data_IF_257985628161
#
_entry.id   IF_257985628161
#
_cell.length_a   1.000
_cell.length_b   1.000
_cell.length_c   1.000
_cell.angle_alpha   90.00
_cell.angle_beta   90.00
_cell.angle_gamma   90.00
#
_symmetry.space_group_name_H-M   'P 1'
#
loop_
_entity.id
_entity.type
_entity.pdbx_description
1 polymer ?
#
# COMPACT_ATOMS: atom_id res chain seq x y z
N UNK A 1 -19.84 38.31 55.42
CA UNK A 1 -19.26 38.40 54.44
C UNK A 1 -17.65 37.51 54.42
N UNK A 2 -16.93 37.35 55.73
CA UNK A 2 -15.90 37.20 55.93
C UNK A 2 -15.75 35.55 55.74
N UNK A 3 -17.10 35.24 56.82
CA UNK A 3 -17.32 33.50 56.66
C UNK A 3 -17.47 32.71 55.51
N UNK A 4 -18.21 33.08 54.30
CA UNK A 4 -18.56 32.84 52.94
C UNK A 4 -17.24 33.04 52.14
N UNK A 5 -16.42 33.78 52.29
CA UNK A 5 -14.74 34.05 51.38
C UNK A 5 -14.05 33.00 52.20
N UNK A 6 -13.80 32.73 53.29
CA UNK A 6 -13.55 31.90 54.51
C UNK A 6 -14.03 29.50 53.39
N UNK A 7 -15.01 29.83 53.37
CA UNK A 7 -15.75 28.84 52.86
C UNK A 7 -15.43 28.45 51.47
N UNK A 8 -15.23 29.09 50.83
CA UNK A 8 -15.33 29.39 49.10
C UNK A 8 -13.61 29.32 49.06
N UNK A 9 -12.85 29.93 49.98
CA UNK A 9 -11.09 29.39 49.98
C UNK A 9 -11.09 27.89 50.65
N UNK A 10 -11.56 27.63 51.28
CA UNK A 10 -11.50 26.35 51.57
C UNK A 10 -11.90 25.42 50.56
N UNK A 11 -13.10 25.52 50.05
CA UNK A 11 -13.78 24.40 48.73
C UNK A 11 -12.77 24.44 47.23
N UNK A 12 -12.83 25.96 47.10
CA UNK A 12 -11.43 26.14 46.40
C UNK A 12 -9.88 25.35 46.31
N UNK A 13 -9.27 25.18 47.80
CA UNK A 13 -8.61 24.46 48.10
C UNK A 13 -8.68 22.63 48.61
N UNK A 14 -9.75 22.64 48.53
CA UNK A 14 -9.87 20.88 48.40
C UNK A 14 -10.58 20.82 46.81
N UNK A 15 -10.68 21.33 46.18
CA UNK A 15 -10.74 21.57 44.33
C UNK A 15 -9.52 21.26 43.92
N UNK A 16 -8.63 22.16 44.39
CA UNK A 16 -7.10 22.52 44.09
C UNK A 16 -6.37 20.93 44.34
N UNK A 17 -6.79 20.22 45.85
CA UNK A 17 -6.77 19.03 46.19
C UNK A 17 -6.70 17.72 45.52
N UNK A 18 -7.92 17.83 44.39
CA UNK A 18 -8.45 16.93 43.62
C UNK A 18 -7.67 16.77 42.24
N UNK A 19 -7.00 17.81 41.95
CA UNK A 19 -6.18 17.78 40.31
C UNK A 19 -5.04 17.14 41.01
N UNK A 20 -5.34 15.92 41.87
CA UNK A 20 -3.88 14.67 41.86
C UNK A 20 -3.89 14.21 40.14
N UNK A 21 -2.33 13.77 40.16
CA UNK A 21 -1.98 12.91 38.71
C UNK A 21 -3.12 11.83 38.51
N UNK A 22 -3.64 11.98 37.00
CA UNK A 22 -4.48 10.76 37.05
C UNK A 22 -4.04 9.26 36.87
N UNK A 23 -4.84 8.53 37.73
CA UNK A 23 -4.09 6.81 38.24
C UNK A 23 -3.89 6.31 36.96
N UNK A 24 -2.81 5.78 36.96
CA UNK A 24 -2.14 5.41 35.26
C UNK A 24 -3.15 3.78 35.58
N UNK A 25 -3.85 3.27 35.99
CA UNK A 25 -5.08 2.19 35.80
C UNK A 25 -5.99 2.35 35.04
N UNK A 26 -6.37 4.11 35.50
CA UNK A 26 -7.65 4.81 34.82
C UNK A 26 -7.12 4.71 33.65
N UNK A 27 -5.95 5.58 33.34
CA UNK A 27 -5.47 6.13 31.96
C UNK A 27 -5.09 4.97 31.61
N UNK A 28 -5.19 3.70 31.39
CA UNK A 28 -4.82 2.48 30.74
C UNK A 28 -5.74 2.18 30.18
N UNK A 29 -7.06 2.53 30.98
CA UNK A 29 -8.52 2.14 31.11
C UNK A 29 -8.84 0.87 31.58
N UNK A 30 -8.21 0.45 32.42
CA UNK A 30 -7.80 -0.78 33.41
C UNK A 30 -8.82 -0.66 34.70
N UNK A 31 -9.19 -2.38 35.59
CA UNK A 31 -9.15 -2.14 36.60
C UNK A 31 -7.42 -2.42 37.14
N UNK A 32 -7.70 -2.06 38.63
CA UNK A 32 -6.29 -2.10 39.10
C UNK A 32 -5.67 -3.69 39.48
N UNK A 33 -7.27 -4.78 39.45
CA UNK A 33 -6.70 -6.39 39.37
C UNK A 33 -6.56 -6.36 37.50
N UNK A 34 -5.93 -5.61 37.21
CA UNK A 34 -5.88 -6.26 35.48
C UNK A 34 -4.51 -7.14 35.75
N UNK A 35 -4.79 -8.38 34.59
CA UNK A 35 -3.72 -9.15 34.46
C UNK A 35 -2.51 -8.21 33.66
N UNK A 36 -1.28 -8.66 33.79
CA UNK A 36 0.34 -8.56 32.98
C UNK A 36 -0.02 -7.89 31.40
N UNK A 37 -1.02 -9.12 30.61
CA UNK A 37 -1.36 -8.87 29.64
C UNK A 37 -2.75 -7.88 29.28
N UNK A 38 -3.50 -7.65 30.11
CA UNK A 38 -4.28 -6.71 29.80
C UNK A 38 -3.74 -5.21 29.92
N UNK A 39 -2.84 -5.05 31.13
CA UNK A 39 -1.87 -3.73 30.66
C UNK A 39 -1.40 -3.30 29.21
N UNK A 40 -0.34 -5.09 28.44
CA UNK A 40 0.17 -4.76 27.09
C UNK A 40 -0.91 -4.39 26.20
N UNK A 41 -2.02 -5.11 26.30
CA UNK A 41 -3.05 -5.06 25.33
C UNK A 41 -3.32 -3.59 25.33
N UNK A 42 -3.86 -3.12 26.58
CA UNK A 42 -4.27 -1.26 26.62
C UNK A 42 -3.12 -0.82 25.98
N UNK A 43 -2.09 -0.80 27.00
CA UNK A 43 -0.86 -0.15 26.27
C UNK A 43 -0.66 0.18 24.67
N UNK A 44 -0.97 -1.20 23.84
CA UNK A 44 -0.46 -1.21 22.56
C UNK A 44 -1.63 -0.54 21.75
N UNK A 45 -2.96 -1.00 22.23
CA UNK A 45 -4.05 0.08 21.75
C UNK A 45 -3.93 1.62 21.57
N UNK A 46 -3.50 1.93 22.80
CA UNK A 46 -3.66 3.42 23.04
C UNK A 46 -2.36 4.11 22.67
N UNK A 47 -1.10 3.17 22.78
CA UNK A 47 -0.25 3.88 21.54
C UNK A 47 -0.30 4.20 20.29
N UNK A 48 -1.37 2.82 19.89
CA UNK A 48 -1.34 2.93 18.35
C UNK A 48 -2.20 4.24 18.33
N UNK A 49 -2.96 4.47 19.01
CA UNK A 49 -4.03 5.54 19.25
C UNK A 49 -3.28 7.43 18.54
N UNK A 50 -2.71 7.24 20.05
CA UNK A 50 -1.92 8.63 20.05
C UNK A 50 -0.52 8.36 19.49
N UNK A 51 -0.10 7.84 18.77
CA UNK A 51 1.44 7.91 17.95
C UNK A 51 1.17 9.09 17.08
N UNK A 52 2.48 10.11 17.45
CA UNK A 52 2.93 11.20 16.43
C UNK A 52 2.77 11.08 15.01
N UNK A 53 3.01 9.69 14.20
CA UNK A 53 3.19 9.51 13.11
C UNK A 53 1.49 9.81 12.78
N UNK A 54 0.46 9.12 13.44
CA UNK A 54 -0.66 9.11 12.78
C UNK A 54 -1.55 10.46 13.17
N UNK A 55 -1.01 11.72 14.47
CA UNK A 55 -1.64 12.41 14.78
C UNK A 55 -0.14 13.83 14.64
N UNK A 56 -0.01 14.19 13.68
CA UNK A 56 1.27 15.29 13.56
C UNK A 56 0.54 16.60 13.65
N UNK A 57 1.07 17.15 14.70
CA UNK A 57 1.28 18.38 14.82
C UNK A 57 -0.16 18.43 16.22
N UNK A 58 -0.60 17.68 16.58
CA UNK A 58 -1.61 17.75 17.86
C UNK A 58 -0.46 17.02 19.09
N UNK A 59 -0.81 18.45 20.02
CA UNK A 59 0.20 18.27 21.31
C UNK A 59 -0.68 17.72 22.15
N UNK A 60 -2.05 17.20 21.95
CA UNK A 60 -3.27 16.52 23.50
C UNK A 60 -3.02 15.20 22.83
N UNK A 61 -2.33 14.46 21.54
CA UNK A 61 -2.20 13.62 21.46
C UNK A 61 -0.91 12.95 21.95
N UNK A 62 0.30 14.16 21.71
CA UNK A 62 1.33 14.29 22.39
C UNK A 62 1.87 13.66 23.78
N UNK A 63 0.77 14.96 24.71
CA UNK A 63 0.64 15.00 25.88
C UNK A 63 0.11 13.15 26.82
N UNK A 64 -1.09 12.81 26.24
CA UNK A 64 -1.59 11.72 26.25
C UNK A 64 -0.50 10.52 25.85
N UNK A 65 0.32 10.36 25.02
CA UNK A 65 1.53 9.74 24.63
C UNK A 65 2.24 9.16 25.72
N UNK A 66 2.65 10.78 25.94
CA UNK A 66 3.85 10.22 26.92
C UNK A 66 3.30 10.03 28.23
N UNK A 67 1.77 10.30 28.89
CA UNK A 67 1.00 9.25 30.07
C UNK A 67 1.34 8.19 29.84
N UNK A 68 0.57 7.77 28.68
CA UNK A 68 0.09 6.53 28.60
C UNK A 68 1.28 5.67 28.57
N UNK A 69 3.13 6.06 28.50
CA UNK A 69 4.20 5.61 28.19
C UNK A 69 4.90 5.87 29.53
N UNK A 70 4.41 6.62 30.38
CA UNK A 70 4.84 6.44 31.68
C UNK A 70 3.94 5.30 33.12
N UNK A 71 2.56 5.41 32.64
CA UNK A 71 1.65 4.55 32.52
C UNK A 71 2.12 3.04 32.97
N UNK A 72 2.55 2.73 31.69
CA UNK A 72 2.64 1.13 31.18
C UNK A 72 4.31 1.14 31.93
N UNK A 73 5.24 2.17 31.85
CA UNK A 73 6.65 1.80 32.73
C UNK A 73 6.66 1.55 33.79
N UNK A 74 5.26 2.07 34.78
CA UNK A 74 5.18 1.65 36.27
C UNK A 74 4.27 0.40 36.04
N UNK A 75 3.62 -0.10 35.57
CA UNK A 75 2.60 -1.18 35.49
C UNK A 75 3.26 -2.24 35.35
N UNK A 76 3.94 -2.13 34.32
CA UNK A 76 4.79 -3.40 33.90
C UNK A 76 5.72 -4.12 34.86
N UNK A 77 6.62 -3.52 35.45
CA UNK A 77 7.20 -4.39 35.89
C UNK A 77 6.49 -4.64 37.32
N UNK A 78 6.64 -5.68 38.12
CA UNK A 78 5.79 -6.24 39.07
C UNK A 78 6.65 -5.55 40.84
N UNK A 79 7.74 -4.96 40.05
CA UNK A 79 8.60 -4.37 41.55
C UNK A 79 7.78 -2.92 41.74
N UNK A 80 8.08 -2.00 40.51
CA UNK A 80 7.57 -0.90 40.40
C UNK A 80 6.14 -0.34 40.37
N UNK A 81 5.10 -1.81 39.69
CA UNK A 81 3.69 -1.89 40.62
C UNK A 81 3.04 -2.26 41.66
N UNK A 82 4.00 -2.95 42.40
CA UNK A 82 3.44 -3.05 43.55
C UNK A 82 3.85 -1.79 44.51
N UNK A 83 5.09 -0.97 44.33
CA UNK A 83 5.22 0.50 45.00
C UNK A 83 4.05 1.26 44.50
N UNK A 84 3.46 1.27 43.53
CA UNK A 84 2.59 2.11 43.21
C UNK A 84 1.14 1.78 43.39
N UNK A 85 0.61 0.37 43.50
CA UNK A 85 -0.08 0.04 44.18
C UNK A 85 -0.17 0.45 45.52
N UNK A 86 1.02 0.21 46.24
CA UNK A 86 1.17 0.79 47.91
C UNK A 86 1.36 1.92 48.04
N UNK A 87 1.67 2.69 47.58
CA UNK A 87 2.10 4.37 47.72
C UNK A 87 1.30 5.26 46.74
N UNK A 88 1.12 4.56 45.65
CA UNK A 88 0.80 5.83 44.34
C UNK A 88 2.07 6.46 43.52
N UNK A 89 1.50 7.19 42.81
CA UNK A 89 2.35 8.44 42.46
C UNK A 89 3.84 8.77 43.56
N UNK A 90 3.27 9.00 44.39
CA UNK A 90 4.31 9.66 45.31
C UNK A 90 5.67 8.63 45.88
N UNK A 91 5.17 7.27 45.83
CA UNK A 91 5.69 6.48 45.81
C UNK A 91 6.92 5.95 44.68
N UNK A 92 6.04 6.39 43.75
CA UNK A 92 7.11 6.40 42.10
C UNK A 92 8.56 7.37 42.01
N UNK A 93 7.62 8.58 42.79
CA UNK A 93 8.33 9.71 42.71
C UNK A 93 9.68 9.25 43.78
N UNK A 94 9.13 8.91 44.81
CA UNK A 94 10.44 8.74 46.22
C UNK A 94 11.59 7.55 45.86
N UNK A 95 10.90 6.23 45.10
CA UNK A 95 11.69 5.25 44.46
C UNK A 95 12.23 5.93 43.03
N UNK A 96 12.01 6.93 42.56
CA UNK A 96 13.03 7.66 41.13
C UNK A 96 14.09 8.90 41.84
N UNK A 97 14.04 9.18 43.29
CA UNK A 97 14.75 9.70 44.14
C UNK A 97 15.46 9.18 44.75
N UNK A 98 15.78 8.06 44.99
CA UNK A 98 16.45 7.63 46.36
C UNK A 98 17.48 6.26 46.13
N UNK A 99 18.10 6.32 44.61
CA UNK A 99 19.08 5.33 44.58
C UNK A 99 19.22 4.68 43.10
N UNK A 100 19.27 5.25 41.78
CA UNK A 100 19.45 4.34 40.80
C UNK A 100 19.83 5.39 39.87
N UNK A 101 20.61 4.80 38.69
CA UNK A 101 20.74 5.91 37.87
C UNK A 101 19.88 6.78 37.32
N UNK A 102 19.60 8.13 37.14
CA UNK A 102 18.32 9.10 36.31
C UNK A 102 18.98 8.38 34.56
N UNK A 103 17.71 7.48 33.83
CA UNK A 103 17.38 7.34 33.23
C UNK A 103 16.24 8.59 32.86
N UNK A 104 16.61 9.87 32.46
CA UNK A 104 16.45 10.41 31.74
C UNK A 104 15.81 9.22 30.35
N UNK A 105 15.11 8.26 30.22
CA UNK A 105 14.29 7.86 29.01
C UNK A 105 13.21 9.21 28.43
N UNK A 106 13.49 9.80 27.67
CA UNK A 106 12.59 10.28 26.48
C UNK A 106 11.73 9.25 26.26
N UNK A 107 10.17 9.81 26.70
CA UNK A 107 8.88 9.04 26.43
C UNK A 107 9.49 8.11 24.82
N UNK A 108 10.17 8.54 24.15
CA UNK A 108 10.22 8.33 22.83
C UNK A 108 11.78 7.08 22.24
N UNK A 109 11.98 7.41 23.22
CA UNK A 109 13.45 6.45 23.69
C UNK A 109 12.93 5.11 24.31
N UNK A 110 12.14 5.74 25.19
CA UNK A 110 10.95 4.05 25.94
C UNK A 110 10.78 3.56 24.72
N UNK A 111 9.81 4.35 23.63
CA UNK A 111 9.11 3.74 22.55
C UNK A 111 10.14 3.00 21.68
N UNK A 112 11.25 3.42 21.26
CA UNK A 112 11.92 3.43 20.23
C UNK A 112 12.78 1.82 20.76
N UNK A 113 13.13 1.78 22.10
CA UNK A 113 13.62 0.44 23.17
C UNK A 113 12.55 -0.70 23.00
N UNK A 114 11.42 -0.27 22.56
CA UNK A 114 10.20 -1.49 22.45
C UNK A 114 9.17 -1.63 21.00
N UNK A 115 9.39 -0.61 19.84
CA UNK A 115 9.23 -0.47 19.11
C UNK A 115 9.85 -0.37 17.58
N UNK A 116 11.40 -0.03 18.13
CA UNK A 116 12.32 -0.24 17.30
C UNK A 116 12.85 1.34 16.69
N UNK A 117 14.09 1.72 16.83
CA UNK A 117 14.94 3.10 16.75
C UNK A 117 15.66 3.44 17.24
N UNK A 118 17.35 2.94 16.83
CA UNK A 118 18.61 3.12 16.54
C UNK A 118 19.03 4.08 17.58
N UNK A 119 19.71 4.37 18.61
CA UNK A 119 20.56 4.81 19.20
C UNK A 119 21.34 4.44 20.55
N UNK A 120 22.04 3.75 20.17
CA UNK A 120 23.48 3.82 21.15
C UNK A 120 24.16 2.43 21.18
N UNK A 121 25.70 2.76 20.71
CA UNK A 121 26.49 1.37 20.39
C UNK A 121 26.55 0.48 21.66
N UNK A 122 26.94 -0.83 21.04
CA UNK A 122 26.57 -2.35 21.85
C UNK A 122 26.09 -3.72 21.67
N UNK A 123 27.48 -4.20 20.75
CA UNK A 123 26.40 -5.76 20.35
C UNK A 123 25.61 -6.63 21.17
N UNK A 124 24.57 -6.69 20.35
CA UNK A 124 23.94 -7.74 21.00
C UNK A 124 22.73 -8.13 19.99
N UNK A 125 22.62 -9.18 18.62
CA UNK A 125 21.70 -8.94 18.34
C UNK A 125 20.23 -8.29 17.42
N UNK A 126 20.11 -8.14 16.61
CA UNK A 126 18.78 -7.36 15.75
C UNK A 126 18.16 -7.97 16.20
N UNK A 127 17.04 -7.73 16.70
CA UNK A 127 15.64 -8.87 16.15
C UNK A 127 15.31 -9.23 15.00
N UNK A 128 15.31 -10.66 14.49
CA UNK A 128 15.71 -11.04 13.40
C UNK A 128 14.12 -10.74 12.40
N UNK A 129 14.37 -10.15 11.29
CA UNK A 129 12.95 -9.67 10.89
C UNK A 129 12.82 -10.84 9.84
N UNK A 130 11.41 -10.62 9.56
CA UNK A 130 10.77 -11.44 8.35
C UNK A 130 11.10 -11.17 7.12
N UNK A 131 11.04 -11.77 5.77
CA UNK A 131 10.73 -11.58 4.60
C UNK A 131 9.67 -10.37 4.23
N UNK A 132 9.44 -9.71 3.61
CA UNK A 132 8.60 -8.27 2.77
C UNK A 132 7.40 -9.52 2.24
N UNK A 133 6.47 -9.00 2.12
CA UNK A 133 5.27 -9.64 0.94
C UNK A 133 4.74 -8.78 0.18
N UNK A 134 4.95 -9.36 -0.90
CA UNK A 134 4.66 -8.41 -2.17
C UNK A 134 2.96 -8.93 -2.62
N UNK A 135 2.03 -8.06 -2.52
CA UNK A 135 1.22 -8.29 -3.76
C UNK A 135 0.50 -7.00 -4.55
N UNK A 136 0.10 -7.62 -5.84
CA UNK A 136 -0.49 -6.74 -6.62
C UNK A 136 -1.79 -6.56 -6.45
N UNK A 137 -2.42 -5.61 -6.95
CA UNK A 137 -3.77 -4.87 -6.58
C UNK A 137 -4.24 -4.27 -8.08
N UNK A 138 -5.13 -5.09 -8.66
CA UNK A 138 -5.89 -4.30 -9.73
C UNK A 138 -6.68 -3.14 -9.76
N UNK A 139 -6.43 -1.76 -10.01
CA UNK A 139 -7.33 -1.08 -9.92
C UNK A 139 -7.84 -0.48 -11.08
N UNK A 140 -9.02 -0.19 -11.52
CA UNK A 140 -9.44 0.21 -12.68
C UNK A 140 -9.04 1.83 -12.97
N UNK A 141 -8.97 2.00 -14.25
CA UNK A 141 -8.71 3.46 -14.75
C UNK A 141 -9.37 4.41 -14.42
N UNK A 142 -10.55 4.30 -13.74
CA UNK A 142 -11.91 5.17 -13.44
C UNK A 142 -11.27 5.61 -12.05
N UNK A 143 -10.83 4.75 -11.32
CA UNK A 143 -10.75 4.72 -10.16
C UNK A 143 -9.58 5.55 -9.56
N UNK A 144 -8.50 5.33 -10.80
CA UNK A 144 -7.24 6.28 -10.61
C UNK A 144 -7.53 7.76 -11.09
N UNK A 145 -8.61 7.61 -11.85
CA UNK A 145 -8.81 9.30 -12.43
C UNK A 145 -9.61 10.00 -11.39
N UNK A 146 -10.63 9.55 -10.56
CA UNK A 146 -11.27 10.06 -9.33
C UNK A 146 -10.97 10.29 -8.54
N UNK A 147 -10.20 8.72 -7.89
CA UNK A 147 -10.01 8.60 -6.98
C UNK A 147 -10.54 7.91 -5.75
N UNK A 148 -10.20 6.55 -5.09
CA UNK A 148 -11.15 5.83 -3.97
C UNK A 148 -10.37 5.40 -2.97
N UNK A 149 -11.65 5.34 -1.87
CA UNK A 149 -11.23 4.40 -0.96
C UNK A 149 -11.51 2.97 -1.15
N UNK A 150 -10.62 1.92 -1.28
CA UNK A 150 -11.14 0.52 -1.73
C UNK A 150 -10.63 -0.21 -0.35
N UNK A 151 -11.23 -1.60 -0.20
CA UNK A 151 -10.69 -2.56 1.03
C UNK A 151 -9.96 -3.76 0.18
N UNK A 152 -8.59 -4.36 0.61
CA UNK A 152 -8.47 -5.55 -0.55
C UNK A 152 -7.97 -6.49 1.24
N UNK A 153 -8.22 -7.75 0.69
CA UNK A 153 -8.19 -8.81 1.91
C UNK A 153 -7.10 -9.50 0.76
N UNK A 154 -5.68 -9.92 1.97
CA UNK A 154 -4.92 -10.75 1.84
C UNK A 154 -4.72 -11.65 3.20
N UNK A 155 -4.47 -13.22 2.07
CA UNK A 155 -4.32 -14.38 3.19
C UNK A 155 -2.65 -14.05 3.81
N UNK A 156 -2.49 -14.24 5.18
CA UNK A 156 -0.92 -14.14 5.43
C UNK A 156 -0.56 -14.97 6.71
N UNK A 157 -0.27 -15.31 7.06
CA UNK A 157 0.47 -16.19 8.94
C UNK A 157 0.49 -15.27 9.60
N UNK A 158 -0.84 -15.27 10.40
CA UNK A 158 -0.99 -14.70 11.88
C UNK A 158 -0.25 -15.66 13.26
N UNK A 159 0.18 -15.50 13.96
CA UNK A 159 0.56 -15.59 14.72
C UNK A 159 -0.75 -16.35 15.44
N UNK A 160 -0.67 -17.61 16.25
CA UNK A 160 -2.15 -18.62 16.30
C UNK A 160 -2.44 -17.56 17.73
N UNK A 161 -3.59 -16.93 17.62
CA UNK A 161 -4.54 -15.98 18.87
C UNK A 161 -4.41 -17.02 19.97
N UNK A 162 -5.17 -18.43 19.51
CA UNK A 162 -5.52 -19.63 20.92
C UNK A 162 -4.30 -19.95 21.76
N UNK A 163 -2.84 -19.63 21.01
CA UNK A 163 -1.39 -20.57 21.94
C UNK A 163 -0.85 -19.15 21.90
N UNK A 164 -1.00 -17.71 21.20
CA UNK A 164 0.18 -17.06 21.56
C UNK A 164 1.38 -16.85 20.50
N UNK A 165 1.45 -17.77 19.74
CA UNK A 165 2.75 -18.35 19.17
C UNK A 165 3.62 -19.45 19.98
N UNK A 166 3.21 -19.74 21.34
CA UNK A 166 3.48 -21.00 22.03
C UNK A 166 3.96 -22.34 21.12
N UNK A 167 2.56 -22.93 20.85
CA UNK A 167 2.16 -23.56 20.02
C UNK A 167 1.71 -24.86 20.94
N UNK A 168 1.63 -24.70 22.38
CA UNK A 168 0.80 -25.69 23.33
C UNK A 168 -0.20 -25.15 23.53
N UNK A 169 -1.22 -25.59 24.23
CA UNK A 169 -2.63 -25.56 24.71
C UNK A 169 -2.75 -24.86 26.43
N UNK A 170 -1.62 -24.80 26.45
CA UNK A 170 -1.58 -24.26 27.98
C UNK A 170 -0.38 -23.43 27.95
N UNK A 171 0.40 -22.98 27.22
CA UNK A 171 1.24 -21.97 27.09
C UNK A 171 2.90 -22.62 27.17
N UNK A 172 2.82 -24.15 28.19
CA UNK A 172 4.35 -24.89 28.34
C UNK A 172 4.45 -25.43 27.84
N UNK A 173 6.17 -24.77 27.55
CA UNK A 173 6.94 -25.85 26.69
C UNK A 173 8.06 -26.28 27.24
N UNK A 174 8.55 -27.79 26.96
CA UNK A 174 9.42 -28.04 27.50
C UNK A 174 10.73 -28.24 27.15
N UNK A 175 12.04 -27.86 27.50
CA UNK A 175 13.73 -27.93 26.65
C UNK A 175 13.45 -29.57 26.03
N UNK A 176 13.79 -29.95 24.88
CA UNK A 176 13.91 -31.00 24.27
C UNK A 176 15.09 -31.45 24.88
N UNK A 177 15.01 -32.70 25.99
CA UNK A 177 15.75 -33.26 26.22
C UNK A 177 17.29 -34.38 25.70
N UNK A 178 16.59 -34.36 24.40
CA UNK A 178 17.78 -34.75 23.49
C UNK A 178 18.51 -34.18 22.83
N UNK A 179 18.26 -32.75 22.25
CA UNK A 179 19.19 -32.24 21.79
C UNK A 179 19.62 -30.66 22.57
N UNK A 180 18.88 -30.68 24.27
CA UNK A 180 19.31 -29.92 25.20
C UNK A 180 19.20 -28.15 24.94
N UNK A 181 17.84 -28.59 23.99
CA UNK A 181 17.45 -26.76 23.60
C UNK A 181 18.12 -26.33 21.91
N UNK A 182 19.07 -27.08 21.52
CA UNK A 182 20.01 -26.86 20.47
C UNK A 182 19.01 -26.95 19.32
N UNK A 183 18.25 -27.50 19.32
CA UNK A 183 17.50 -28.24 17.48
C UNK A 183 18.50 -28.93 16.59
N UNK A 184 19.41 -29.09 17.13
CA UNK A 184 20.36 -29.99 16.46
C UNK A 184 21.21 -30.95 16.70
N UNK A 185 21.58 -31.86 16.32
CA UNK A 185 21.96 -32.96 16.24
C UNK A 185 23.63 -33.44 15.74
N UNK A 186 24.46 -33.63 16.79
CA UNK A 186 25.99 -33.69 16.27
C UNK A 186 25.83 -35.23 15.76
N UNK A 187 25.34 -35.81 14.44
CA UNK A 187 26.17 -37.47 13.65
C UNK A 187 26.94 -37.53 13.15
N UNK A 188 27.78 -38.87 13.68
CA UNK A 188 29.39 -39.31 12.59
C UNK A 188 28.70 -39.64 11.56
N UNK A 189 28.77 -39.45 10.54
CA UNK A 189 28.40 -40.21 9.22
C UNK A 189 30.09 -40.36 8.24
N UNK A 190 29.73 -41.93 8.12
CA UNK A 190 31.30 -42.44 8.03
C UNK A 190 30.61 -42.13 6.10
N UNK A 191 32.11 -41.13 5.20
CA UNK A 191 32.01 -40.81 4.59
C UNK A 191 32.67 -42.01 3.12
N UNK A 192 34.07 -42.51 4.29
CA UNK A 192 35.02 -43.61 3.52
C UNK A 192 35.67 -43.98 4.48
N UNK A 193 36.28 -45.41 4.11
CA UNK A 193 36.58 -46.74 5.25
C UNK A 193 38.01 -45.56 5.87
N UNK A 194 38.09 -45.12 7.42
CA UNK A 194 38.89 -44.40 8.13
C UNK A 194 38.32 -43.00 8.15
N UNK A 195 37.58 -42.57 7.26
CA UNK A 195 37.06 -41.09 7.26
C UNK A 195 35.38 -40.62 7.85
N UNK A 196 35.88 -39.90 9.19
CA UNK A 196 34.57 -39.91 9.56
C UNK A 196 34.34 -38.34 9.70
N UNK A 197 32.85 -37.67 9.24
CA UNK A 197 32.48 -36.27 9.23
C UNK A 197 32.08 -36.12 10.21
N UNK A 198 31.51 -35.25 10.92
CA UNK A 198 30.48 -34.79 12.14
C UNK A 198 29.60 -33.88 11.49
N UNK A 199 28.62 -34.56 10.93
CA UNK A 199 27.11 -33.71 10.05
C UNK A 199 26.48 -33.62 11.58
N UNK A 200 26.16 -32.45 10.99
CA UNK A 200 25.02 -31.36 12.11
C UNK A 200 23.55 -31.68 11.31
N UNK A 201 22.61 -32.76 11.97
CA UNK A 201 21.08 -33.35 11.61
C UNK A 201 20.54 -31.95 12.36
N UNK A 202 18.89 -32.27 11.96
CA UNK A 202 18.06 -31.57 12.67
C UNK A 202 17.68 -32.71 13.75
N UNK A 203 17.35 -31.99 15.11
CA UNK A 203 16.77 -32.60 16.08
C UNK A 203 15.46 -33.73 15.63
N UNK A 204 15.41 -35.15 15.49
CA UNK A 204 14.09 -35.32 15.44
C UNK A 204 12.96 -35.01 16.20
N UNK A 205 13.30 -35.41 17.53
CA UNK A 205 12.47 -35.38 18.56
C UNK A 205 11.95 -33.96 18.15
N UNK A 206 12.40 -32.78 18.09
CA UNK A 206 11.69 -31.85 18.37
C UNK A 206 11.49 -30.82 16.77
N UNK A 207 11.78 -31.40 15.69
CA UNK A 207 11.84 -31.23 14.17
C UNK A 207 12.84 -30.10 13.96
N UNK A 208 14.29 -30.00 14.91
CA UNK A 208 14.70 -28.37 14.84
C UNK A 208 14.57 -27.19 15.81
N UNK A 209 13.29 -27.19 16.38
CA UNK A 209 13.17 -26.55 17.44
C UNK A 209 13.21 -26.10 18.61
N UNK A 210 14.19 -27.36 18.81
CA UNK A 210 14.61 -26.99 20.59
C UNK A 210 13.72 -27.32 21.62
N UNK A 211 12.40 -27.34 21.23
CA UNK A 211 11.22 -27.31 22.60
C UNK A 211 11.14 -28.48 22.16
N UNK A 212 10.10 -29.18 23.15
CA UNK A 212 8.95 -30.32 23.08
C UNK A 212 7.75 -29.80 23.65
N UNK A 213 6.58 -30.18 23.23
CA UNK A 213 5.13 -29.37 23.67
C UNK A 213 4.22 -30.96 23.57
N UNK A 214 3.78 -30.76 25.46
CA UNK A 214 3.07 -32.07 25.80
C UNK A 214 1.76 -31.76 24.99
N UNK A 215 0.97 -30.95 25.04
CA UNK A 215 -0.24 -30.52 24.81
C UNK A 215 -0.15 -29.07 23.54
N UNK A 216 -0.32 -29.75 22.49
CA UNK A 216 -0.70 -29.38 21.02
C UNK A 216 -1.76 -28.05 20.77
N UNK A 217 -1.48 -27.50 20.44
CA UNK A 217 -2.85 -26.25 21.16
C UNK A 217 -3.87 -27.05 19.33
N UNK A 218 -5.27 -26.99 19.61
CA UNK A 218 -6.24 -27.73 19.03
C UNK A 218 -6.58 -26.89 18.00
N UNK A 219 -6.24 -25.45 17.79
CA UNK A 219 -6.49 -24.94 16.26
C UNK A 219 -4.88 -25.00 15.80
N UNK A 220 -3.30 -24.27 16.03
CA UNK A 220 -2.40 -24.65 15.19
C UNK A 220 -2.08 -25.89 15.40
N UNK A 221 -2.29 -27.03 16.26
CA UNK A 221 -1.81 -28.33 15.92
C UNK A 221 -0.04 -28.09 16.48
N UNK A 222 0.12 -27.19 17.07
CA UNK A 222 1.79 -27.06 17.23
C UNK A 222 2.92 -25.83 16.38
N UNK A 223 1.77 -25.91 15.00
CA UNK A 223 2.41 -24.94 14.27
C UNK A 223 2.86 -23.42 14.54
N UNK A 224 2.49 -22.84 15.94
CA UNK A 224 2.32 -21.57 16.56
C UNK A 224 1.59 -20.69 15.35
N UNK A 225 1.73 -20.70 14.17
CA UNK A 225 1.04 -20.21 13.61
C UNK A 225 -0.36 -20.49 12.23
N UNK A 226 -0.85 -19.65 12.00
CA UNK A 226 -2.50 -19.88 11.39
C UNK A 226 -2.37 -19.50 9.80
N UNK A 227 -3.05 -19.82 8.98
CA UNK A 227 -2.80 -19.04 7.85
C UNK A 227 -4.54 -18.07 8.56
N UNK A 228 -4.50 -16.79 8.17
CA UNK A 228 -5.95 -15.73 8.26
C UNK A 228 -6.23 -15.05 7.37
N UNK A 229 -7.40 -14.57 6.81
CA UNK A 229 -7.55 -13.43 5.74
C UNK A 229 -7.58 -12.05 6.51
N UNK A 230 -7.01 -11.17 6.25
CA UNK A 230 -6.51 -10.00 6.69
C UNK A 230 -7.72 -8.97 5.65
N UNK A 231 -7.85 -7.80 5.96
CA UNK A 231 -8.62 -6.85 5.25
C UNK A 231 -7.90 -5.16 5.48
N UNK A 232 -6.98 -5.02 4.32
CA UNK A 232 -6.49 -3.85 4.74
C UNK A 232 -6.85 -2.23 3.77
N UNK A 233 -7.61 -0.97 4.02
CA UNK A 233 -7.78 -0.18 3.73
C UNK A 233 -6.73 0.42 2.62
N UNK A 234 -6.98 0.73 1.64
CA UNK A 234 -6.06 1.14 0.28
C UNK A 234 -6.52 2.52 0.04
N UNK A 235 -6.14 3.45 0.02
CA UNK A 235 -6.74 4.80 -0.46
C UNK A 235 -5.86 5.03 -1.84
N UNK A 236 -6.56 5.32 -2.86
CA UNK A 236 -6.26 5.64 -3.93
C UNK A 236 -6.77 7.20 -4.29
N UNK A 237 -5.58 8.44 -4.75
CA UNK A 237 -5.67 9.35 -5.00
C UNK A 237 -6.06 9.67 -5.81
N UNK A 238 -6.90 10.43 -6.58
CA UNK A 238 -7.01 11.14 -7.88
C UNK A 238 -5.35 11.47 -8.39
N UNK A 239 -5.53 11.04 -9.48
CA UNK A 239 -4.13 11.32 -10.58
C UNK A 239 -3.00 10.53 -10.56
N UNK A 240 -3.36 9.72 -9.10
CA UNK A 240 -2.17 8.32 -8.86
C UNK A 240 -1.47 7.72 -10.07
N UNK A 241 0.02 8.12 -10.05
CA UNK A 241 0.60 7.18 -11.38
C UNK A 241 0.72 6.00 -11.24
N UNK A 242 0.90 4.93 -12.13
CA UNK A 242 1.02 3.17 -12.48
C UNK A 242 2.28 2.56 -11.53
N UNK A 243 1.89 2.02 -10.85
CA UNK A 243 3.08 1.03 -10.29
C UNK A 243 3.76 1.75 -9.36
N UNK A 244 2.63 2.59 -8.20
CA UNK A 244 2.83 3.38 -6.92
C UNK A 244 3.18 2.25 -5.80
N UNK A 245 3.58 2.03 -4.95
CA UNK A 245 4.22 0.71 -3.96
C UNK A 245 3.90 1.73 -2.60
N UNK A 246 2.62 0.98 -2.45
CA UNK A 246 2.14 0.88 -0.84
C UNK A 246 2.74 0.25 0.07
N UNK A 247 3.55 0.79 1.16
CA UNK A 247 4.34 0.03 2.65
C UNK A 247 3.11 -0.22 3.84
N UNK A 248 2.45 -1.42 4.07
CA UNK A 248 2.32 -1.06 5.44
C UNK A 248 3.08 -2.14 6.36
N UNK A 249 3.86 -1.48 7.17
CA UNK A 249 5.03 -1.97 8.30
C UNK A 249 4.00 -3.02 9.18
N UNK A 250 5.49 -3.95 9.00
CA UNK A 250 4.89 -5.03 9.86
C UNK A 250 3.88 -5.98 9.42
N UNK A 251 3.64 -6.06 8.42
CA UNK A 251 1.85 -6.29 7.95
C UNK A 251 2.10 -7.72 7.31
N UNK A 252 3.17 -7.92 6.94
CA UNK A 252 4.07 -9.34 6.09
C UNK A 252 3.70 -10.81 7.30
N UNK A 253 4.35 -11.92 6.38
CA UNK A 253 3.92 -13.12 7.11
C UNK A 253 4.40 -12.93 8.84
N UNK A 254 3.91 -13.49 9.90
CA UNK A 254 3.93 -13.16 11.23
C UNK A 254 5.42 -14.48 11.72
N UNK A 255 5.80 -14.41 12.56
CA UNK A 255 6.19 -15.85 13.13
C UNK A 255 6.76 -15.61 14.55
N UNK A 256 6.83 -16.64 15.19
CA UNK A 256 6.98 -16.58 16.61
C UNK A 256 8.01 -16.08 16.88
N UNK A 257 9.59 -16.26 15.99
CA UNK A 257 10.83 -16.43 16.24
C UNK A 257 11.63 -15.05 15.42
N UNK A 258 10.60 -14.47 14.79
CA UNK A 258 11.22 -13.19 14.22
C UNK A 258 9.80 -12.05 13.67
N UNK A 259 10.44 -10.83 14.39
CA UNK A 259 9.27 -9.82 13.51
C UNK A 259 8.90 -9.79 11.83
N UNK A 260 7.44 -9.21 11.91
CA UNK A 260 7.24 -9.41 10.64
C UNK A 260 7.41 -8.12 9.62
N UNK A 261 7.79 -8.95 8.14
CA UNK A 261 8.23 -8.24 7.67
C UNK A 261 7.09 -7.18 6.57
N UNK A 262 7.87 -6.17 6.21
CA UNK A 262 6.54 -5.32 5.28
C UNK A 262 5.72 -5.80 4.46
N UNK A 263 4.44 -5.23 4.25
CA UNK A 263 3.27 -5.76 3.08
C UNK A 263 3.24 -4.52 1.93
N UNK A 264 3.98 -5.07 0.89
CA UNK A 264 4.33 -3.99 -0.23
C UNK A 264 3.23 -3.92 -1.02
N UNK A 265 2.51 -3.18 -1.44
CA UNK A 265 1.40 -3.31 -2.05
C UNK A 265 2.04 -2.62 -3.25
N UNK A 266 1.79 -3.45 -4.75
CA UNK A 266 1.90 -2.76 -6.37
C UNK A 266 0.54 -2.28 -6.73
N UNK A 267 0.54 -1.08 -7.29
CA UNK A 267 -1.06 -0.64 -7.93
C UNK A 267 -0.48 -1.15 -9.35
N UNK A 268 -1.55 -1.59 -9.76
CA UNK A 268 -1.59 -2.13 -10.91
C UNK A 268 -2.54 -1.49 -12.05
N UNK A 269 -2.78 -0.63 -13.10
CA UNK A 269 -4.15 -0.82 -13.71
C UNK A 269 -4.62 -2.18 -14.70
N UNK A 270 -5.91 -2.45 -13.75
CA UNK A 270 -7.08 -3.23 -14.28
C UNK A 270 -6.89 -3.32 -15.73
N UNK A 271 -6.94 -4.98 -16.53
CA UNK A 271 -7.30 -4.86 -17.74
C UNK A 271 -8.62 -4.36 -18.23
N UNK A 272 -8.96 -4.19 -19.27
CA UNK A 272 -9.77 -2.88 -19.86
C UNK A 272 -10.83 -4.31 -19.72
N UNK A 273 -12.06 -3.83 -19.16
CA UNK A 273 -13.25 -4.60 -18.86
C UNK A 273 -14.43 -3.42 -18.88
N UNK A 274 -15.59 -3.87 -19.94
CA UNK A 274 -16.98 -3.66 -19.62
C UNK A 274 -17.86 -3.73 -18.41
N UNK A 275 -17.87 -3.23 -17.57
CA UNK A 275 -18.50 -2.99 -16.76
C UNK A 275 -20.37 -3.21 -16.20
N UNK A 276 -20.82 -3.86 -15.33
CA UNK A 276 -21.92 -4.53 -15.53
C UNK A 276 -23.24 -3.07 -14.91
N UNK A 277 -22.63 -2.37 -14.18
CA UNK A 277 -23.33 -0.95 -13.87
C UNK A 277 -22.80 0.17 -14.66
N UNK A 278 -24.06 0.78 -15.30
CA UNK A 278 -23.63 2.35 -16.18
C UNK A 278 -22.30 2.69 -16.12
N UNK A 279 -22.23 3.24 -14.54
CA UNK A 279 -21.06 4.27 -14.49
C UNK A 279 -19.99 3.25 -14.13
N UNK A 280 -19.75 2.31 -14.35
CA UNK A 280 -18.17 0.97 -14.96
C UNK A 280 -17.87 0.98 -15.94
N UNK A 281 -19.24 1.23 -17.16
CA UNK A 281 -18.82 1.34 -18.61
C UNK A 281 -18.05 2.06 -19.32
N UNK A 282 -17.58 3.52 -18.76
CA UNK A 282 -16.76 4.51 -18.61
C UNK A 282 -15.59 3.67 -18.74
N UNK A 283 -14.82 2.81 -18.14
CA UNK A 283 -13.71 1.81 -17.97
C UNK A 283 -13.64 0.88 -18.81
N UNK A 284 -12.71 0.93 -19.55
CA UNK A 284 -11.77 -0.46 -19.54
C UNK A 284 -12.77 -1.17 -21.20
N UNK A 285 -12.75 0.37 -22.08
CA UNK A 285 -12.51 -0.45 -23.71
C UNK A 285 -11.99 1.19 -24.51
N UNK A 286 -12.23 1.95 -24.18
CA UNK A 286 -12.21 3.03 -25.16
C UNK A 286 -10.95 4.51 -24.81
N UNK A 287 -10.96 4.42 -23.55
CA UNK A 287 -9.40 4.75 -23.03
C UNK A 287 -8.28 4.06 -22.50
N UNK A 288 -7.34 4.64 -23.08
CA UNK A 288 -5.92 4.37 -23.06
C UNK A 288 -4.95 5.40 -21.99
N UNK A 289 -4.88 5.05 -20.81
CA UNK A 289 -3.70 6.14 -20.00
C UNK A 289 -2.11 5.88 -20.33
N UNK A 290 -1.89 6.91 -21.54
CA UNK A 290 -0.25 7.27 -21.07
C UNK A 290 0.55 8.29 -20.29
N UNK A 291 1.01 7.87 -19.53
CA UNK A 291 1.36 8.77 -18.41
C UNK A 291 -0.24 9.99 -17.97
N UNK A 292 -0.20 10.79 -18.50
CA UNK A 292 -0.85 11.49 -17.77
C UNK A 292 -2.22 11.95 -18.99
N UNK A 293 -1.76 11.65 -20.04
CA UNK A 293 -2.60 11.70 -21.14
C UNK A 293 -3.36 10.97 -21.52
N UNK A 294 -4.64 10.47 -21.94
CA UNK A 294 -5.75 9.35 -22.24
C UNK A 294 -5.86 9.73 -23.42
N UNK A 295 -5.70 8.57 -24.72
CA UNK A 295 -5.93 8.28 -25.45
C UNK A 295 -7.61 7.32 -26.08
N UNK A 296 -8.10 7.96 -26.88
CA UNK A 296 -9.63 7.75 -27.53
C UNK A 296 -9.61 7.54 -28.54
N UNK A 297 -9.96 6.17 -29.35
CA UNK A 297 -10.13 5.65 -30.62
C UNK A 297 -12.09 6.20 -31.29
N UNK A 298 -12.09 7.12 -31.78
CA UNK A 298 -13.27 7.15 -32.50
C UNK A 298 -13.95 6.59 -33.67
N UNK A 299 -14.61 5.61 -34.36
CA UNK A 299 -14.70 4.91 -35.09
C UNK A 299 -15.77 5.83 -36.02
N UNK A 300 -15.25 6.01 -37.04
CA UNK A 300 -16.12 6.93 -38.35
C UNK A 300 -16.75 6.09 -39.63
N UNK A 301 -17.63 6.23 -39.86
CA UNK A 301 -17.91 5.75 -41.17
C UNK A 301 -16.93 6.88 -42.45
N UNK A 302 -17.06 6.15 -43.15
CA UNK A 302 -16.73 6.98 -44.99
C UNK A 302 -17.58 7.99 -45.03
N UNK A 303 -19.06 8.11 -44.60
CA UNK A 303 -19.54 8.74 -45.14
C UNK A 303 -19.42 10.86 -43.98
N UNK A 304 -19.35 9.92 -42.82
CA UNK A 304 -19.05 10.84 -41.34
C UNK A 304 -17.37 11.36 -41.62
N UNK A 305 -16.63 11.04 -41.75
CA UNK A 305 -15.57 11.08 -42.05
C UNK A 305 -14.78 12.15 -43.51
N UNK A 306 -16.02 12.00 -44.56
CA UNK A 306 -16.04 12.41 -45.53
C UNK A 306 -16.24 13.87 -45.45
N UNK A 307 -17.89 13.55 -45.40
CA UNK A 307 -18.70 14.89 -45.13
C UNK A 307 -19.05 15.80 -43.86
N UNK A 308 -18.87 15.08 -43.11
CA UNK A 308 -18.73 15.67 -41.59
C UNK A 308 -19.83 15.36 -41.34
N UNK A 309 -21.22 16.73 -40.35
CA UNK A 309 -22.35 16.67 -40.06
C UNK A 309 -22.89 15.54 -38.87
N UNK A 310 -22.21 15.46 -37.98
CA UNK A 310 -22.13 14.44 -37.21
C UNK A 310 -22.09 15.31 -35.40
N UNK A 311 -22.31 14.59 -34.58
CA UNK A 311 -21.99 14.85 -33.32
C UNK A 311 -21.83 13.44 -32.18
N UNK A 312 -21.05 13.47 -31.35
CA UNK A 312 -20.59 12.19 -30.42
C UNK A 312 -20.73 12.72 -28.84
N UNK A 313 -21.24 11.99 -28.16
CA UNK A 313 -21.01 12.70 -26.65
C UNK A 313 -19.98 11.76 -26.07
N UNK A 314 -18.82 11.93 -26.03
CA UNK A 314 -17.90 11.17 -25.39
C UNK A 314 -18.21 11.31 -23.57
N UNK A 315 -18.64 9.94 -22.89
CA UNK A 315 -18.51 9.92 -21.45
C UNK A 315 -17.23 9.82 -20.99
N UNK A 316 -16.81 10.82 -19.88
CA UNK A 316 -15.54 10.90 -19.28
C UNK A 316 -15.61 9.94 -18.02
N UNK A 317 -14.35 9.48 -17.38
CA UNK A 317 -13.99 8.59 -16.46
C UNK A 317 -15.25 8.85 -15.37
N UNK A 318 -14.97 10.34 -15.03
CA UNK A 318 -15.95 10.75 -13.94
C UNK A 318 -17.52 11.03 -14.25
N UNK A 319 -17.94 11.03 -15.43
CA UNK A 319 -18.88 10.88 -16.08
C UNK A 319 -19.91 12.14 -16.72
N UNK A 320 -18.73 13.30 -16.92
CA UNK A 320 -19.22 14.36 -17.78
C UNK A 320 -19.24 14.23 -19.37
N UNK A 321 -19.57 15.22 -19.51
CA UNK A 321 -19.56 15.11 -21.49
C UNK A 321 -18.59 15.63 -22.30
N UNK A 322 -17.67 15.02 -22.81
CA UNK A 322 -17.11 15.28 -24.04
C UNK A 322 -17.53 15.67 -25.20
N UNK A 323 -18.20 16.71 -25.84
CA UNK A 323 -18.80 16.56 -27.25
C UNK A 323 -17.75 16.59 -28.28
N UNK A 324 -17.48 15.90 -28.83
CA UNK A 324 -17.01 15.91 -30.38
C UNK A 324 -18.01 15.81 -31.67
N UNK A 325 -17.93 17.13 -32.49
CA UNK A 325 -18.33 17.84 -33.97
C UNK A 325 -17.59 17.68 -34.99
N UNK A 326 -18.14 17.68 -35.69
CA UNK A 326 -17.67 18.00 -37.11
C UNK A 326 -18.61 19.04 -38.23
N UNK A 327 -18.70 19.88 -38.74
CA UNK A 327 -19.59 20.33 -39.56
C UNK A 327 -19.39 20.13 -41.09
N UNK A 328 -20.46 20.35 -41.67
CA UNK A 328 -20.72 19.26 -43.13
C UNK A 328 -19.79 20.33 -43.68
N UNK A 329 -19.02 19.66 -44.35
CA UNK A 329 -17.44 19.37 -45.57
C UNK A 329 -16.29 19.89 -44.91
N UNK A 330 -16.44 19.78 -43.40
CA UNK A 330 -15.46 18.95 -42.69
C UNK A 330 -14.57 17.67 -42.84
N UNK A 331 -13.51 17.54 -43.66
CA UNK A 331 -13.48 16.07 -43.85
C UNK A 331 -12.08 15.77 -42.83
N UNK A 332 -12.35 14.37 -41.88
CA UNK A 332 -11.63 14.09 -41.13
C UNK A 332 -10.18 12.97 -42.36
N UNK A 333 -9.44 12.74 -41.62
CA UNK A 333 -8.11 11.55 -42.35
C UNK A 333 -8.11 10.58 -41.76
N UNK A 334 -8.28 9.62 -42.11
CA UNK A 334 -7.61 8.06 -40.96
C UNK A 334 -6.28 8.28 -40.48
N UNK A 335 -6.49 7.98 -38.92
CA UNK A 335 -5.31 8.20 -37.98
C UNK A 335 -5.47 9.81 -37.63
N UNK A 336 -6.26 10.48 -37.99
CA UNK A 336 -5.74 12.07 -37.42
C UNK A 336 -5.99 11.99 -36.35
N UNK A 337 -5.09 12.88 -35.05
CA UNK A 337 -5.36 12.69 -34.00
C UNK A 337 -5.66 14.27 -33.64
N UNK A 338 -7.06 14.75 -32.94
CA UNK A 338 -7.25 15.92 -32.36
C UNK A 338 -7.21 15.65 -31.31
N UNK A 339 -6.48 16.53 -30.27
CA UNK A 339 -6.22 17.31 -29.22
C UNK A 339 -7.40 17.88 -28.02
N UNK A 340 -7.57 17.47 -27.26
CA UNK A 340 -8.97 17.81 -26.50
C UNK A 340 -8.29 18.60 -24.72
N UNK A 341 -7.71 19.63 -24.74
CA UNK A 341 -7.10 19.94 -23.83
C UNK A 341 -7.48 19.94 -22.19
N UNK A 342 -6.68 19.74 -21.61
CA UNK A 342 -7.42 19.39 -20.32
C UNK A 342 -8.67 18.26 -19.84
N UNK A 343 -8.32 17.32 -20.91
CA UNK A 343 -9.36 16.13 -20.91
C UNK A 343 -8.67 15.29 -20.43
N UNK A 344 -7.48 14.79 -20.14
CA UNK A 344 -6.31 13.84 -19.75
C UNK A 344 -7.05 13.56 -18.17
N UNK A 345 -5.64 12.53 -17.64
CA UNK A 345 -5.35 11.88 -16.56
C UNK A 345 -5.26 13.45 -15.45
N UNK A 346 -5.85 13.73 -14.10
CA UNK A 346 -5.24 15.30 -13.18
C UNK A 346 -4.13 14.41 -12.72
N UNK A 347 -3.27 15.62 -12.90
CA UNK A 347 -1.68 15.48 -12.48
C UNK A 347 -1.76 15.27 -10.66
N UNK A 348 -0.89 14.67 -10.29
CA UNK A 348 -1.48 13.73 -8.84
C UNK A 348 -0.44 14.61 -7.92
N UNK A 349 -1.04 15.27 -6.84
CA UNK A 349 -0.66 16.62 -6.10
C UNK A 349 0.60 16.59 -5.61
N UNK A 350 1.13 15.17 -5.22
CA UNK A 350 2.29 15.08 -5.14
C UNK A 350 3.56 15.55 -5.86
N UNK A 351 3.46 15.45 -7.34
CA UNK A 351 3.82 16.14 -8.47
C UNK A 351 3.72 17.81 -9.09
N UNK A 352 3.06 18.39 -8.07
CA UNK A 352 2.56 19.48 -8.04
C UNK A 352 3.19 20.43 -7.32
N UNK A 353 4.05 21.73 -7.69
CA UNK A 353 4.62 22.50 -6.51
C UNK A 353 3.59 23.37 -5.45
N UNK A 354 3.93 23.78 -4.30
CA UNK A 354 2.98 24.18 -3.08
C UNK A 354 2.08 25.31 -4.19
N UNK A 355 0.55 25.18 -4.24
CA UNK A 355 -0.18 26.20 -4.51
C UNK A 355 -0.59 26.28 -6.14
N UNK A 356 -0.08 25.24 -6.96
CA UNK A 356 -0.39 25.16 -8.36
C UNK A 356 -1.83 24.06 -8.22
N UNK A 357 -3.00 24.91 -8.26
CA UNK A 357 -4.36 24.09 -8.40
C UNK A 357 -4.52 22.67 -9.23
N UNK A 358 -5.38 22.49 -9.28
CA UNK A 358 -6.17 20.67 -10.17
C UNK A 358 -5.17 21.38 -11.64
N UNK A 359 -4.11 20.48 -11.86
CA UNK A 359 -4.38 20.38 -13.48
C UNK A 359 -4.01 19.12 -14.42
N UNK A 360 -4.58 18.78 -15.49
CA UNK A 360 -4.95 17.60 -16.25
C UNK A 360 -3.99 17.90 -17.85
N UNK A 361 -4.01 16.37 -17.58
CA UNK A 361 -3.31 16.06 -19.15
C UNK A 361 -4.08 16.42 -20.21
N UNK A 362 -3.75 15.91 -21.06
CA UNK A 362 -4.64 15.97 -22.41
C UNK A 362 -5.50 14.42 -23.03
N UNK A 363 -6.86 14.64 -23.66
CA UNK A 363 -7.05 13.61 -24.56
C UNK A 363 -6.92 13.66 -26.07
N UNK A 364 -6.28 13.05 -26.43
CA UNK A 364 -6.03 12.40 -27.59
C UNK A 364 -6.69 11.52 -28.45
N UNK A 365 -8.01 12.29 -29.36
CA UNK A 365 -8.88 11.11 -30.11
C UNK A 365 -8.13 10.89 -31.21
N UNK A 366 -8.03 9.39 -31.76
CA UNK A 366 -7.31 9.03 -33.02
C UNK A 366 -8.92 8.73 -34.02
N UNK A 367 -9.00 8.80 -35.06
CA UNK A 367 -9.99 9.12 -35.78
C UNK A 367 -9.56 7.79 -36.11
N UNK A 368 -10.43 6.41 -36.15
CA UNK A 368 -10.59 5.53 -37.45
C UNK A 368 -11.91 5.50 -38.36
N UNK A 369 -11.16 5.29 -39.59
CA UNK A 369 -12.08 5.51 -41.00
C UNK A 369 -12.33 3.69 -41.30
N UNK A 370 -14.27 3.82 -41.19
CA UNK A 370 -14.07 1.88 -41.50
C UNK A 370 -14.78 2.39 -43.12
N UNK A 371 -14.22 1.87 -43.82
CA UNK A 371 -14.86 1.69 -45.90
C UNK A 371 -15.84 0.68 -45.51
N UNK A 372 -17.05 0.73 -45.74
CA UNK A 372 -17.97 -0.38 -46.57
C UNK A 372 -17.15 -1.45 -47.06
N UNK A 373 -17.79 -2.96 -46.60
CA UNK A 373 -17.24 -3.86 -47.38
C UNK A 373 -17.70 -3.93 -48.72
N UNK A 374 -18.81 -3.11 -49.53
CA UNK A 374 -19.58 -3.81 -50.62
C UNK A 374 -19.96 -2.58 -50.64
N UNK A 375 -19.50 -1.99 -52.40
CA UNK A 375 -19.99 -1.43 -53.40
C UNK A 375 -21.54 -1.66 -54.49
N UNK A 376 -22.53 -0.67 -53.95
CA UNK A 376 -23.19 -1.23 -55.28
C UNK A 376 -22.83 -0.66 -56.88
N UNK A 377 -23.67 -1.60 -57.52
CA UNK A 377 -23.15 -0.91 -58.73
C UNK A 377 -23.99 0.29 -59.44
N UNK A 378 -24.90 1.00 -59.04
CA UNK A 378 -25.49 2.43 -59.00
C UNK A 378 -24.11 3.35 -58.48
N UNK A 379 -23.84 2.98 -57.06
CA UNK A 379 -22.75 3.85 -56.23
C UNK A 379 -22.12 3.83 -56.90
N UNK A 380 -21.21 3.24 -57.53
CA UNK A 380 -20.34 2.86 -58.16
C UNK A 380 -19.71 4.16 -59.17
N UNK A 381 -21.38 3.62 -60.31
CA UNK A 381 -21.12 5.16 -61.21
C UNK A 381 -21.07 6.49 -60.78
N UNK A 382 -21.37 6.45 -59.31
CA UNK A 382 -21.92 8.18 -58.94
C UNK A 382 -20.67 8.83 -58.57
N UNK A 383 -19.75 7.64 -57.82
CA UNK A 383 -18.63 7.82 -56.77
C UNK A 383 -17.31 8.18 -57.98
N UNK A 384 -16.85 7.09 -59.11
CA UNK A 384 -16.40 7.18 -60.01
C UNK A 384 -16.65 8.55 -60.75
N UNK A 385 -17.43 9.18 -60.85
CA UNK A 385 -17.95 10.54 -61.69
C UNK A 385 -17.21 11.33 -61.08
N UNK A 386 -17.71 11.81 -59.85
CA UNK A 386 -17.29 12.42 -58.95
C UNK A 386 -15.95 12.81 -58.62
N UNK A 387 -15.12 11.42 -58.45
CA UNK A 387 -13.37 11.12 -58.69
C UNK A 387 -12.49 11.59 -59.40
N UNK A 388 -13.37 11.41 -60.63
CA UNK A 388 -12.29 11.80 -62.23
C UNK A 388 -12.72 13.35 -62.06
N UNK A 389 -14.01 13.86 -61.65
CA UNK A 389 -13.70 15.13 -61.84
C UNK A 389 -12.62 15.92 -60.70
N UNK A 390 -12.92 15.26 -59.66
CA UNK A 390 -11.98 15.51 -58.86
C UNK A 390 -10.67 15.47 -59.32
N UNK A 391 -9.50 14.42 -59.76
CA UNK A 391 -8.81 14.33 -59.95
C UNK A 391 -8.24 15.06 -61.01
N UNK A 392 -9.39 15.34 -62.10
CA UNK A 392 -8.72 16.28 -63.14
C UNK A 392 -8.32 17.80 -62.94
N UNK A 393 -9.11 17.96 -61.79
CA UNK A 393 -8.90 19.10 -60.92
C UNK A 393 -8.11 19.55 -59.63
N UNK A 394 -7.69 18.79 -59.09
CA UNK A 394 -6.99 18.60 -57.66
C UNK A 394 -5.70 17.35 -57.57
N UNK A 395 -6.00 16.41 -58.35
CA UNK A 395 -5.31 15.14 -58.18
C UNK A 395 -3.82 14.88 -58.64
N UNK A 396 -3.07 14.62 -57.70
CA UNK A 396 -1.74 14.60 -57.86
C UNK A 396 -1.37 13.35 -58.14
N UNK A 397 -0.42 12.44 -58.80
CA UNK A 397 -0.18 11.50 -59.17
C UNK A 397 0.41 10.94 -57.55
N UNK A 398 0.03 9.86 -56.82
CA UNK A 398 0.35 9.61 -55.77
C UNK A 398 2.13 8.86 -55.67
N UNK A 399 2.47 7.97 -56.75
CA UNK A 399 3.69 7.30 -57.19
C UNK A 399 4.63 8.86 -57.44
N UNK A 400 4.11 9.74 -57.84
CA UNK A 400 5.07 11.01 -58.60
C UNK A 400 5.46 11.80 -57.18
N UNK A 401 3.93 11.88 -56.29
CA UNK A 401 4.23 12.65 -55.06
C UNK A 401 4.99 11.97 -54.10
N UNK A 402 5.40 10.75 -53.82
CA UNK A 402 5.90 9.55 -53.06
C UNK A 402 7.52 9.40 -53.48
N UNK A 403 7.83 9.84 -54.61
CA UNK A 403 9.03 9.62 -55.35
C UNK A 403 9.27 8.44 -55.55
N UNK A 404 7.98 7.62 -55.86
CA UNK A 404 8.10 5.82 -55.83
C UNK A 404 8.80 6.18 -57.49
N UNK A 405 10.13 5.12 -57.91
CA UNK A 405 10.70 4.61 -58.63
C UNK A 405 9.63 4.06 -59.64
N UNK A 406 9.60 4.78 -61.10
CA UNK A 406 8.74 4.18 -62.13
C UNK A 406 9.27 3.04 -62.47
N UNK A 407 10.29 2.42 -62.39
CA UNK A 407 10.72 0.81 -62.65
C UNK A 407 11.55 0.24 -61.88
N UNK A 408 11.98 -1.07 -62.49
CA UNK A 408 12.91 -1.92 -61.69
C UNK A 408 14.25 -0.75 -61.66
N UNK A 409 14.32 -0.79 -60.25
CA UNK A 409 15.78 -0.32 -59.96
C UNK A 409 17.09 -1.19 -60.12
N UNK A 410 17.97 -0.87 -60.84
CA UNK A 410 19.33 -2.45 -60.49
C UNK A 410 19.90 -1.83 -59.44
N UNK A 411 19.91 -2.44 -58.67
CA UNK A 411 20.84 -2.55 -56.95
C UNK A 411 22.47 -2.67 -57.67
N UNK A 412 23.34 -1.85 -57.12
CA UNK A 412 24.77 -1.71 -57.41
C UNK A 412 25.15 -3.01 -56.85
N UNK A 413 26.07 -3.79 -58.18
CA UNK A 413 26.62 -5.06 -57.88
C UNK A 413 27.90 -4.00 -57.15
N UNK A 414 28.04 -5.22 -55.77
CA UNK A 414 29.05 -5.01 -55.10
C UNK A 414 30.56 -5.23 -55.84
N UNK A 415 31.12 -3.97 -56.08
CA UNK A 415 32.50 -3.94 -56.73
C UNK A 415 33.31 -4.78 -55.50
N UNK A 416 33.92 -5.77 -55.54
CA UNK A 416 34.70 -6.09 -54.66
C UNK A 416 35.62 -5.06 -53.33
N UNK A 417 35.62 -4.85 -52.60
CA UNK A 417 36.47 -3.70 -51.75
C UNK A 417 37.74 -4.62 -52.16
N UNK A 418 38.50 -4.23 -52.59
CA UNK A 418 40.03 -3.99 -52.59
C UNK A 418 40.62 -3.24 -51.44
N UNK A 419 41.04 -4.42 -50.47
CA UNK A 419 41.48 -4.64 -49.21
C UNK A 419 42.54 -3.29 -49.35
N UNK A 420 42.58 -1.83 -48.27
CA UNK A 420 43.90 -1.07 -48.23
C UNK A 420 43.42 -0.79 -46.42
#
# INVERSE_FOLDING_TARGET
MLLRIALFVVIACLALLVVGAEDYYKLLGLKKNASDREIKKAYRSLSKKYHPDKNPGDETASQKFVEVAEAYEVLSNEETRKIYDQYGHDGIQQHKQGGGPRQHNDPFDLFSRFFGGSGHFGHHGGERRGPNMEVRVAIPLRDFYNGRKTEFTIEKQAICSACEGSGSEDGHVETCNTCGGRGVRIQRQQLAPGLFQQVQVHCDKCGGKGKTIKHPCPVCSGSRVVRESETHKLEIEKGMPKGVRITYENEGDESPDWVAGDLIVHLVEADPALGQEEHERTDGTFFRRRGKDLFWREVLSLREAWMGDWTRNVTHLDGHIVQLSRKRGEVVQPHTVEVIKDEGVPIWHQQLENNEGEKWGDLHVEYVVVLPDLMEKSMEKDFWSVWEKYRKKKGQSLDAAWGRPEGAIKMPVEEDHDEL
#
